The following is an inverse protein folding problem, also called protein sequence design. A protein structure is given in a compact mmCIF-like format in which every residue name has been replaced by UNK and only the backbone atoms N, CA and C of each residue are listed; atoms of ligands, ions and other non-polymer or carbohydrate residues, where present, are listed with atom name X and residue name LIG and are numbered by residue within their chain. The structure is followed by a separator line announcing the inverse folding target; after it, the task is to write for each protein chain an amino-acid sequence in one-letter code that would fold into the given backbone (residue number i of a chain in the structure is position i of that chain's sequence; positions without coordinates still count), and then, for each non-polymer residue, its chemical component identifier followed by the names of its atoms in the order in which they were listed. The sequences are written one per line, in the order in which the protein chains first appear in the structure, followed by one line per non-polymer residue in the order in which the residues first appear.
data_IF_432991830155
#
_entry.id   IF_432991830155
#
_cell.length_a   1.000
_cell.length_b   1.000
_cell.length_c   1.000
_cell.angle_alpha   90.00
_cell.angle_beta   90.00
_cell.angle_gamma   90.00
#
_symmetry.space_group_name_H-M   'P 1'
#
loop_
_entity.id
_entity.type
_entity.pdbx_description
1 polymer ?
#
# COMPACT_ATOMS: atom_id res chain seq x y z
N UNK A 1 11.09 2.94 -9.74
CA UNK A 1 11.12 3.58 -8.99
C UNK A 1 12.50 2.54 -7.76
N UNK A 2 12.60 2.96 -7.26
CA UNK A 2 13.99 2.13 -6.06
C UNK A 2 13.93 1.80 -4.76
N UNK A 3 13.39 1.19 -4.32
CA UNK A 3 12.67 0.80 -2.79
C UNK A 3 14.02 0.50 -2.06
N UNK A 4 13.61 0.79 -0.76
CA UNK A 4 15.23 0.22 -0.13
C UNK A 4 14.97 -1.18 0.23
N UNK A 5 14.12 -1.84 0.80
CA UNK A 5 13.98 -2.57 1.36
C UNK A 5 12.19 -3.54 1.21
N UNK A 6 12.50 -4.99 1.01
CA UNK A 6 11.42 -5.74 1.08
C UNK A 6 10.79 -5.52 2.27
N UNK A 7 9.54 -5.65 2.72
CA UNK A 7 9.05 -5.41 4.34
C UNK A 7 8.67 -7.24 4.50
N UNK A 8 7.45 -7.12 3.15
CA UNK A 8 6.28 -8.70 3.31
C UNK A 8 6.28 -8.97 1.66
N UNK A 9 6.34 -10.10 1.33
CA UNK A 9 5.35 -10.38 0.30
C UNK A 9 4.08 -11.21 0.12
N UNK A 10 3.41 -10.91 -0.51
CA UNK A 10 2.09 -11.56 -0.52
C UNK A 10 1.57 -11.73 -1.78
N UNK A 11 0.64 -12.66 -2.28
CA UNK A 11 0.08 -13.55 -3.60
C UNK A 11 -0.21 -11.72 -4.24
N UNK A 12 -0.57 -10.54 -3.31
CA UNK A 12 -1.24 -9.76 -4.19
C UNK A 12 -0.51 -8.16 -4.29
N UNK A 13 0.62 -8.25 -3.09
CA UNK A 13 0.90 -7.37 -3.18
C UNK A 13 2.84 -7.43 -2.79
N UNK A 14 3.26 -6.23 -2.66
CA UNK A 14 4.56 -6.39 -2.07
C UNK A 14 4.74 -5.04 -1.27
N UNK A 15 5.55 -5.28 -0.09
CA UNK A 15 5.56 -4.41 0.66
C UNK A 15 6.97 -3.88 0.87
N UNK A 16 7.19 -2.76 1.11
CA UNK A 16 8.63 -2.02 1.06
C UNK A 16 8.20 -1.00 1.82
N UNK A 17 9.98 -0.38 2.56
CA UNK A 17 10.07 0.17 3.19
C UNK A 17 10.96 1.29 2.45
N UNK A 18 10.31 2.31 2.29
CA UNK A 18 10.76 3.99 1.59
C UNK A 18 11.15 4.65 2.78
N UNK A 19 12.05 5.01 3.37
CA UNK A 19 12.66 5.90 4.54
C UNK A 19 11.70 5.31 5.95
N UNK A 20 10.97 6.47 6.72
CA UNK A 20 9.78 6.70 7.51
C UNK A 20 8.15 5.48 6.91
N UNK A 21 8.27 5.50 5.73
CA UNK A 21 7.44 5.01 5.30
C UNK A 21 7.16 3.66 4.60
N UNK A 22 6.27 3.28 5.16
CA UNK A 22 5.87 1.56 3.98
C UNK A 22 5.02 1.69 2.88
N UNK A 23 5.27 1.14 1.70
CA UNK A 23 4.45 1.25 0.26
C UNK A 23 4.18 0.05 0.06
N UNK A 24 2.95 -0.70 0.01
CA UNK A 24 1.89 -1.52 -0.61
C UNK A 24 2.43 -1.18 -1.54
N UNK A 25 2.75 -2.22 -2.72
CA UNK A 25 3.09 -2.14 -4.41
C UNK A 25 1.92 -3.19 -4.93
N UNK A 26 0.87 -2.92 -5.08
CA UNK A 26 -0.07 -4.24 -5.83
C UNK A 26 0.37 -4.63 -7.06
N UNK A 27 -0.10 -5.87 -7.66
CA UNK A 27 0.06 -6.73 -8.49
C UNK A 27 -0.32 -5.69 -10.04
N UNK A 28 0.12 -5.53 -10.99
CA UNK A 28 -0.16 -5.10 -11.89
C UNK A 28 -2.13 -5.48 -12.60
N UNK A 29 -2.23 -6.76 -12.27
CA UNK A 29 -3.78 -6.79 -12.25
C UNK A 29 -4.72 -6.73 -11.72
N UNK A 30 -4.13 -6.11 -10.46
CA UNK A 30 -5.18 -5.26 -9.45
C UNK A 30 -5.91 -4.29 -9.69
N UNK A 31 -7.61 -4.26 -9.73
CA UNK A 31 -8.20 -3.55 -10.29
C UNK A 31 -8.35 -2.16 -9.27
N UNK A 32 -8.45 -1.40 -9.89
CA UNK A 32 -8.85 0.20 -9.23
C UNK A 32 -9.89 -0.09 -8.20
N UNK A 33 -10.84 -0.66 -8.44
CA UNK A 33 -12.13 -0.62 -7.47
C UNK A 33 -11.20 -1.65 -6.44
N UNK A 34 -10.87 -2.73 -6.39
CA UNK A 34 -9.78 -3.48 -5.03
C UNK A 34 -9.09 -2.16 -4.60
N UNK A 35 -8.58 -1.12 -4.88
CA UNK A 35 -7.27 -0.44 -4.36
C UNK A 35 -7.75 0.27 -3.92
N UNK A 36 -9.10 0.98 -4.18
CA UNK A 36 -9.92 2.45 -3.04
C UNK A 36 -10.47 1.32 -2.03
N UNK A 37 -10.63 0.04 -1.78
CA UNK A 37 -11.74 -0.47 -0.74
C UNK A 37 -10.14 -1.21 -0.14
N UNK A 38 -9.22 -1.37 -0.45
CA UNK A 38 -8.28 -1.88 0.76
C UNK A 38 -7.91 0.12 1.18
N UNK A 39 -7.28 0.44 0.41
CA UNK A 39 -6.93 2.36 0.99
C UNK A 39 -8.36 2.97 1.97
N UNK A 40 -9.96 2.06 1.81
CA UNK A 40 -10.53 2.30 2.64
C UNK A 40 -10.73 1.87 3.96
N UNK A 41 -10.39 0.57 4.16
CA UNK A 41 -9.98 -0.68 4.79
C UNK A 41 -9.16 0.25 5.76
N UNK A 42 -7.96 0.45 5.07
CA UNK A 42 -6.91 1.04 6.16
C UNK A 42 -7.16 2.42 7.13
N UNK A 43 -7.99 3.54 5.95
CA UNK A 43 -8.58 4.57 6.92
C UNK A 43 -9.45 4.13 7.73
N UNK A 44 -10.51 3.42 7.82
CA UNK A 44 -11.35 2.79 8.71
C UNK A 44 -10.35 2.41 9.93
N UNK A 45 -9.18 1.12 9.91
CA UNK A 45 -8.71 1.06 10.72
C UNK A 45 -7.76 2.22 11.62
N UNK A 46 -7.64 2.74 10.64
CA UNK A 46 -6.83 4.13 11.67
C UNK A 46 -7.36 5.03 12.23
N UNK A 47 -8.81 4.66 11.94
CA UNK A 47 -9.98 5.81 12.90
C UNK A 47 -10.06 5.15 14.11
N UNK A 48 -9.60 4.18 14.20
CA UNK A 48 -10.10 3.16 15.48
C UNK A 48 -9.02 3.17 16.16
N UNK A 49 -8.21 4.18 16.20
CA UNK A 49 -6.68 4.11 17.15
C UNK A 49 -5.83 3.40 17.20
N UNK A 50 -5.90 2.30 16.52
CA UNK A 50 -5.37 1.34 16.17
C UNK A 50 -3.44 1.57 15.67
N UNK A 51 -2.47 1.70 16.02
CA UNK A 51 -1.33 1.64 15.78
C UNK A 51 -0.96 0.73 14.53
N UNK A 52 -1.16 1.33 13.02
CA UNK A 52 -0.84 1.35 12.34
C UNK A 52 -0.41 2.13 11.17
N UNK A 53 0.23 2.05 10.14
CA UNK A 53 0.91 3.22 9.68
C UNK A 53 -0.19 4.20 8.69
N UNK A 54 0.38 5.39 8.98
CA UNK A 54 -1.21 6.24 8.55
C UNK A 54 -1.07 5.86 6.70
N UNK A 55 -2.41 6.55 5.98
CA UNK A 55 -2.76 6.45 4.98
C UNK A 55 -2.17 7.73 4.45
N UNK A 56 -1.24 7.74 3.84
CA UNK A 56 -0.73 8.84 2.83
C UNK A 56 -0.74 9.10 2.08
N UNK A 57 -1.14 8.51 1.13
CA UNK A 57 -1.29 8.37 -0.10
C UNK A 57 -1.53 7.20 -1.34
N UNK A 58 -2.73 7.15 -2.56
CA UNK A 58 -2.97 6.06 -3.32
C UNK A 58 -2.71 6.60 -4.61
N UNK A 59 -1.53 5.94 -4.59
CA UNK A 59 -1.02 6.66 -6.33
C UNK A 59 -0.93 5.26 -7.53
N UNK A 60 -0.23 5.79 -8.36
CA UNK A 60 0.09 4.69 -9.85
C UNK A 60 2.13 5.00 -9.99
N UNK A 61 2.44 3.78 -9.85
CA UNK A 61 4.07 4.33 -10.18
C UNK A 61 4.23 2.74 -11.23
N UNK A 62 4.56 3.03 -12.49
CA UNK A 62 5.05 2.09 -13.30
C UNK A 62 4.22 0.90 -13.58
N UNK A 63 2.95 1.27 -13.69
CA UNK A 63 1.96 0.77 -14.14
C UNK A 63 1.02 -0.29 -12.70
N UNK A 64 1.97 -0.03 -11.30
CA UNK A 64 0.91 -0.15 -10.59
C UNK A 64 0.09 0.37 -9.77
N UNK A 65 -0.73 -0.22 -8.91
CA UNK A 65 -1.09 0.71 -7.31
C UNK A 65 -0.11 0.77 -6.47
N UNK A 66 -0.02 1.77 -6.02
CA UNK A 66 0.46 1.62 -4.65
C UNK A 66 0.22 2.68 -3.70
N UNK A 67 0.24 2.20 -2.22
CA UNK A 67 -0.20 2.58 -0.91
C UNK A 67 0.77 3.67 -0.11
#
# INVERSE_FOLDING_TARGET
MKYEKILAERPDKVIYKDGENALKVFNSNYSKADILNEALNQARVEETGLNIPALNQVTMIDGQWVI
#
